data_IF_016865449618
#
_entry.id   IF_016865449618
#
_cell.length_a   1.000
_cell.length_b   1.000
_cell.length_c   1.000
_cell.angle_alpha   90.00
_cell.angle_beta   90.00
_cell.angle_gamma   90.00
#
_symmetry.space_group_name_H-M   'P 1'
#
loop_
_entity.id
_entity.type
_entity.pdbx_description
1 polymer ?
#
# COMPACT_ATOMS: atom_id res chain seq x y z
N UNK A 1 3.92 2.13 20.47
CA UNK A 1 2.31 1.49 20.43
C UNK A 1 1.11 2.74 19.98
N UNK A 2 0.71 3.39 19.02
CA UNK A 2 0.19 4.69 19.24
C UNK A 2 -1.50 3.97 19.04
N UNK A 3 -1.90 3.13 19.72
CA UNK A 3 -3.31 2.50 19.24
C UNK A 3 -4.53 3.79 20.77
N UNK A 4 -5.57 4.34 19.67
CA UNK A 4 -6.48 4.71 20.78
C UNK A 4 -8.12 3.96 20.07
N UNK A 5 -8.21 3.71 21.38
CA UNK A 5 -10.02 3.18 21.60
C UNK A 5 -10.82 3.95 20.94
N UNK A 6 -12.11 2.84 20.46
CA UNK A 6 -13.38 4.24 19.64
C UNK A 6 -14.03 4.81 20.70
N UNK A 7 -13.94 6.03 20.12
CA UNK A 7 -14.34 7.46 20.93
C UNK A 7 -15.37 8.27 20.24
N UNK A 8 -16.09 9.02 20.79
CA UNK A 8 -16.99 10.35 20.17
C UNK A 8 -16.36 11.50 20.16
N UNK A 9 -15.06 11.30 21.17
CA UNK A 9 -14.21 12.69 21.39
C UNK A 9 -13.51 13.64 20.27
N UNK A 10 -13.65 14.29 20.18
CA UNK A 10 -12.59 14.86 18.43
C UNK A 10 -11.22 14.92 19.30
N UNK A 11 -11.26 15.49 20.66
CA UNK A 11 -9.97 15.90 21.00
C UNK A 11 -8.82 14.95 21.37
N UNK A 12 -9.46 13.71 22.09
CA UNK A 12 -9.37 12.45 21.79
C UNK A 12 -8.21 12.32 20.83
N UNK A 13 -9.10 11.87 19.63
CA UNK A 13 -9.01 11.60 18.11
C UNK A 13 -7.74 12.27 17.55
N UNK A 14 -7.72 13.78 17.87
CA UNK A 14 -6.54 15.00 17.14
C UNK A 14 -5.24 14.18 18.09
N UNK A 15 -5.35 14.30 19.33
CA UNK A 15 -4.26 13.93 20.11
C UNK A 15 -3.51 13.06 19.63
N UNK A 16 -4.45 11.39 19.46
CA UNK A 16 -3.90 10.36 18.95
C UNK A 16 -3.46 10.45 17.45
N UNK A 17 -3.62 11.20 16.10
CA UNK A 17 -3.18 12.07 15.37
C UNK A 17 -1.85 12.66 15.24
N UNK A 18 -1.55 13.12 15.88
CA UNK A 18 -0.71 14.26 16.53
C UNK A 18 0.42 13.69 17.22
N UNK A 19 0.07 12.58 18.30
CA UNK A 19 1.03 11.44 18.89
C UNK A 19 1.47 10.62 17.20
N UNK A 20 1.04 10.45 15.88
CA UNK A 20 1.44 9.35 15.23
C UNK A 20 2.76 10.17 14.27
N UNK A 21 3.25 9.99 14.75
CA UNK A 21 5.27 10.22 14.12
C UNK A 21 4.98 9.35 13.14
N UNK A 22 4.62 9.56 12.06
CA UNK A 22 5.27 8.86 10.64
C UNK A 22 6.75 8.41 11.13
N UNK A 23 7.38 7.52 11.38
CA UNK A 23 7.98 6.45 11.11
C UNK A 23 8.41 6.83 9.44
N UNK A 24 8.93 7.81 9.10
CA UNK A 24 9.41 7.86 7.46
C UNK A 24 10.74 6.69 7.17
N UNK A 25 9.89 5.20 7.05
CA UNK A 25 10.24 4.15 6.91
C UNK A 25 10.58 4.74 4.78
N UNK A 26 11.27 4.01 4.44
CA UNK A 26 11.76 4.09 3.13
C UNK A 26 10.67 3.31 2.56
N UNK A 27 9.90 3.92 1.54
CA UNK A 27 9.05 3.14 0.55
C UNK A 27 9.49 1.68 0.29
N UNK A 28 9.18 0.70 0.72
CA UNK A 28 9.39 -0.92 0.33
C UNK A 28 9.98 -0.61 -1.43
N UNK A 29 8.85 0.01 -2.44
CA UNK A 29 9.49 0.11 -3.64
C UNK A 29 10.58 0.66 -3.69
N UNK A 30 11.51 1.77 -2.96
CA UNK A 30 12.36 2.64 -3.42
C UNK A 30 13.54 1.63 -2.50
N UNK A 31 13.30 0.95 -1.04
CA UNK A 31 14.14 0.02 -1.06
C UNK A 31 14.98 -1.43 -2.10
N UNK A 32 13.49 -1.40 -2.49
CA UNK A 32 13.81 -2.69 -3.51
C UNK A 32 14.95 -2.49 -4.63
N UNK A 33 14.24 -0.61 -5.05
CA UNK A 33 15.55 -0.23 -6.25
C UNK A 33 16.91 -0.21 -5.87
N UNK A 34 16.89 -0.08 -4.79
CA UNK A 34 18.39 0.47 -4.11
C UNK A 34 19.41 -0.80 -4.16
N UNK A 35 18.37 -1.91 -3.71
CA UNK A 35 18.74 -3.48 -3.44
C UNK A 35 19.69 -4.12 -4.67
N UNK A 36 18.44 -3.95 -5.88
CA UNK A 36 18.39 -4.23 -7.15
C UNK A 36 19.95 -4.34 -8.00
N UNK A 37 19.88 -2.23 -7.74
CA UNK A 37 21.27 -1.81 -8.47
C UNK A 37 22.43 -1.80 -7.56
N UNK A 38 22.33 -2.51 -6.32
CA UNK A 38 23.64 -2.74 -5.57
C UNK A 38 24.14 -4.23 -5.84
N UNK A 39 23.44 -4.75 -6.20
CA UNK A 39 23.59 -6.56 -7.11
C UNK A 39 24.15 -6.62 -8.63
N UNK A 40 23.72 -5.57 -9.10
CA UNK A 40 24.11 -5.46 -10.63
C UNK A 40 25.14 -4.64 -10.26
N UNK A 41 25.87 -3.94 -9.64
CA UNK A 41 26.92 -3.64 -9.74
C UNK A 41 28.01 -4.42 -9.17
N UNK A 42 27.94 -5.86 -8.83
CA UNK A 42 28.82 -6.76 -8.62
C UNK A 42 28.44 -7.89 -9.42
N UNK A 43 29.84 -8.08 -10.41
CA UNK A 43 30.36 -9.08 -11.48
C UNK A 43 29.69 -10.30 -11.18
N UNK A 44 28.56 -10.74 -10.52
CA UNK A 44 28.34 -12.18 -10.48
C UNK A 44 26.68 -12.43 -11.26
N UNK A 45 26.90 -11.28 -12.54
CA UNK A 45 25.47 -11.48 -13.23
C UNK A 45 25.52 -12.46 -14.19
N UNK A 46 26.29 -13.66 -14.75
CA UNK A 46 26.49 -14.04 -15.56
C UNK A 46 25.83 -16.20 -15.01
N UNK A 47 25.38 -15.93 -13.67
CA UNK A 47 24.97 -17.11 -13.24
C UNK A 47 24.05 -17.53 -12.08
N UNK A 48 23.22 -16.04 -11.85
CA UNK A 48 22.39 -16.80 -10.63
C UNK A 48 20.67 -15.73 -11.02
N UNK A 49 20.25 -16.29 -10.83
CA UNK A 49 18.80 -16.26 -10.68
C UNK A 49 19.15 -15.08 -9.41
N UNK A 50 18.81 -14.06 -9.58
CA UNK A 50 18.73 -12.55 -8.66
C UNK A 50 17.94 -13.36 -7.99
N UNK A 51 18.16 -13.55 -6.87
CA UNK A 51 16.64 -14.00 -5.64
C UNK A 51 17.04 -13.12 -4.83
N UNK A 52 15.81 -12.39 -5.03
CA UNK A 52 15.53 -11.10 -4.09
C UNK A 52 15.65 -11.35 -2.71
N UNK A 53 16.24 -10.87 -1.91
CA UNK A 53 16.78 -11.76 -0.55
C UNK A 53 15.46 -11.14 0.19
N UNK A 54 15.03 -9.85 -0.27
CA UNK A 54 13.67 -9.49 0.60
C UNK A 54 12.47 -9.50 0.20
N UNK A 55 12.55 -10.62 -1.15
CA UNK A 55 11.08 -11.17 -1.82
C UNK A 55 10.71 -12.28 -0.46
N UNK A 56 10.64 -12.33 0.60
CA UNK A 56 10.26 -13.62 1.75
C UNK A 56 9.89 -12.16 2.67
N UNK A 57 10.54 -11.12 2.93
CA UNK A 57 10.23 -10.06 3.96
C UNK A 57 8.85 -9.26 3.70
N UNK A 58 9.03 -8.99 2.18
CA UNK A 58 7.80 -8.70 1.48
C UNK A 58 6.45 -9.20 1.47
N UNK A 59 6.55 -10.67 1.14
CA UNK A 59 5.95 -11.30 1.07
C UNK A 59 4.97 -11.61 2.36
N UNK A 60 5.88 -12.01 3.91
CA UNK A 60 5.55 -12.15 4.76
C UNK A 60 4.80 -10.43 5.57
N UNK A 61 5.39 -9.45 4.93
CA UNK A 61 4.53 -7.96 5.02
C UNK A 61 3.11 -7.87 4.52
N UNK A 62 3.06 -8.22 3.05
CA UNK A 62 1.94 -8.15 2.19
C UNK A 62 0.69 -9.22 2.88
N UNK A 63 1.11 -10.31 3.50
CA UNK A 63 0.34 -11.27 4.62
C UNK A 63 -0.14 -10.84 5.36
N UNK A 64 0.48 -10.17 6.67
CA UNK A 64 0.34 -9.77 7.54
C UNK A 64 -0.71 -8.54 7.95
N UNK A 65 -0.46 -7.72 6.34
CA UNK A 65 -0.97 -6.71 6.63
C UNK A 65 -2.50 -7.17 5.83
N UNK A 66 -3.26 -7.78 5.00
CA UNK A 66 -4.20 -8.62 4.93
C UNK A 66 -4.78 -9.15 5.59
N UNK A 67 -3.77 -9.54 6.64
CA UNK A 67 -4.52 -10.53 8.03
C UNK A 67 -5.38 -9.75 9.01
N UNK A 68 -4.58 -8.56 8.95
CA UNK A 68 -4.85 -7.28 9.57
C UNK A 68 -5.84 -7.26 9.72
N UNK A 69 -5.93 -6.61 8.13
CA UNK A 69 -7.39 -6.09 7.73
C UNK A 69 -8.44 -7.15 7.43
N UNK A 70 -8.08 -8.31 7.18
CA UNK A 70 -9.36 -9.85 7.29
C UNK A 70 -9.59 -9.66 9.05
N UNK A 71 -8.94 -9.54 9.96
CA UNK A 71 -9.09 -9.77 11.56
C UNK A 71 -10.08 -8.80 11.66
N UNK A 72 -9.52 -7.58 11.39
CA UNK A 72 -10.45 -6.07 11.59
C UNK A 72 -11.50 -5.99 11.40
N UNK A 73 -11.96 -6.93 10.08
CA UNK A 73 -13.22 -7.21 9.31
C UNK A 73 -14.19 -7.90 10.05
N UNK A 74 -13.44 -9.05 10.69
CA UNK A 74 -14.02 -10.29 11.73
C UNK A 74 -14.71 -9.59 13.43
N UNK A 75 -13.66 -8.99 13.29
CA UNK A 75 -14.26 -8.20 14.69
C UNK A 75 -15.49 -7.35 14.42
N UNK A 76 -15.17 -6.45 13.14
CA UNK A 76 -16.24 -5.22 13.22
C UNK A 76 -17.51 -6.61 12.89
N UNK A 77 -17.73 -7.25 12.43
CA UNK A 77 -19.42 -8.08 12.04
C UNK A 77 -19.75 -8.25 13.22
N UNK A 78 -19.10 -7.67 14.12
CA UNK A 78 -20.36 -7.82 15.58
C UNK A 78 -21.05 -6.70 15.45
N UNK A 79 -20.48 -5.60 14.95
CA UNK A 79 -21.10 -4.35 14.95
C UNK A 79 -22.42 -4.56 13.62
N UNK A 80 -23.69 -4.69 14.45
CA UNK A 80 -25.17 -5.15 13.37
C UNK A 80 -25.66 -3.78 13.04
N UNK A 81 -26.45 -3.73 11.29
CA UNK A 81 -27.20 -2.79 11.41
C UNK A 81 -26.79 -1.42 10.79
N UNK A 82 -25.53 -1.60 10.48
CA UNK A 82 -25.10 -0.24 9.98
C UNK A 82 -24.03 -0.43 8.98
N UNK A 83 -23.14 -0.10 7.58
CA UNK A 83 -22.72 0.20 7.20
C UNK A 83 -21.03 0.66 8.16
N UNK A 84 -19.98 0.00 8.05
CA UNK A 84 -18.86 0.41 8.80
C UNK A 84 -17.45 0.75 7.53
N UNK A 85 -17.28 1.47 7.68
CA UNK A 85 -15.96 2.64 6.79
C UNK A 85 -14.68 2.44 7.60
N UNK A 86 -13.78 1.63 7.20
CA UNK A 86 -11.94 1.48 7.39
C UNK A 86 -11.60 2.21 6.43
N UNK A 87 -10.69 3.13 7.11
CA UNK A 87 -9.82 4.37 6.19
C UNK A 87 -8.27 3.18 6.31
N UNK A 88 -7.70 2.93 5.20
CA UNK A 88 -7.05 2.38 5.31
C UNK A 88 -5.70 3.32 4.32
N UNK A 89 -4.84 3.80 5.60
CA UNK A 89 -3.71 4.28 5.01
C UNK A 89 -2.01 3.96 4.62
N UNK A 90 -2.08 3.56 3.55
CA UNK A 90 -0.65 2.55 3.46
C UNK A 90 0.25 3.16 2.14
N UNK A 91 0.96 2.71 1.41
CA UNK A 91 2.08 3.06 0.46
C UNK A 91 1.41 2.27 -0.53
N UNK A 92 0.81 0.70 -0.47
CA UNK A 92 0.22 -0.35 -1.05
C UNK A 92 0.96 -1.26 -0.44
N UNK A 93 0.53 -2.35 -1.29
CA UNK A 93 1.36 -3.69 -0.45
C UNK A 93 2.11 -3.82 -1.65
N UNK A 94 3.65 -3.97 -1.34
CA UNK A 94 4.88 -4.08 -1.95
C UNK A 94 4.90 -5.60 -2.63
N UNK A 95 3.63 -5.73 -3.30
CA UNK A 95 4.36 -7.16 -3.96
C UNK A 95 3.25 -7.53 -5.09
N UNK A 96 4.56 -8.09 -6.15
CA UNK A 96 3.73 -8.48 -7.57
C UNK A 96 2.68 -9.83 -8.00
N UNK A 97 1.15 -9.56 -7.34
CA UNK A 97 0.44 -10.46 -7.39
C UNK A 97 -0.15 -11.10 -8.37
N UNK A 98 0.76 -10.70 -9.76
CA UNK A 98 0.33 -11.16 -10.91
C UNK A 98 1.45 -11.64 -11.62
N UNK A 99 2.49 -11.22 -11.22
CA UNK A 99 3.50 -12.21 -11.82
C UNK A 99 3.56 -13.64 -11.34
N UNK A 100 3.21 -14.45 -10.96
CA UNK A 100 3.05 -15.99 -11.02
C UNK A 100 4.03 -16.72 -11.16
N UNK A 101 5.02 -16.32 -12.16
CA UNK A 101 5.99 -17.10 -12.63
C UNK A 101 7.26 -16.78 -11.75
N UNK A 102 7.74 -15.59 -11.64
CA UNK A 102 8.67 -14.81 -10.88
C UNK A 102 8.80 -14.29 -9.71
N UNK A 103 7.19 -14.02 -8.78
CA UNK A 103 7.11 -14.02 -7.56
C UNK A 103 6.56 -15.14 -6.94
N UNK A 104 7.08 -15.55 -6.02
CA UNK A 104 7.45 -16.86 -5.29
C UNK A 104 5.76 -17.01 -4.75
N UNK A 105 5.25 -16.08 -3.91
CA UNK A 105 4.15 -15.67 -3.42
C UNK A 105 2.96 -15.00 -3.65
N UNK A 106 3.13 -14.62 -4.90
CA UNK A 106 1.76 -14.18 -5.86
C UNK A 106 0.57 -14.77 -5.58
N UNK A 107 0.49 -16.11 -5.88
CA UNK A 107 -0.72 -16.70 -5.75
C UNK A 107 -1.31 -16.73 -4.12
N UNK A 108 -0.25 -17.03 -3.33
CA UNK A 108 -0.87 -17.11 -1.95
C UNK A 108 -1.58 -15.53 -0.95
N UNK A 109 -0.72 -14.63 -1.79
CA UNK A 109 -0.92 -12.68 -1.30
C UNK A 109 -2.04 -13.19 -2.17
N UNK A 110 -2.25 -13.07 -3.80
CA UNK A 110 -3.53 -13.02 -3.95
C UNK A 110 -4.61 -13.74 -3.71
N UNK A 111 -4.55 -15.27 -3.15
CA UNK A 111 -5.41 -15.32 -2.42
C UNK A 111 -6.23 -14.87 -0.88
N UNK A 112 -4.51 -14.46 -0.42
CA UNK A 112 -5.26 -13.56 1.24
C UNK A 112 -6.27 -12.23 0.47
N UNK A 113 -5.62 -11.58 -0.38
CA UNK A 113 -6.51 -10.70 -0.80
C UNK A 113 -7.93 -10.73 -1.09
N UNK A 114 -8.50 -11.88 -1.98
CA UNK A 114 -9.65 -12.29 -2.23
C UNK A 114 -10.52 -12.53 -0.76
N UNK A 115 -9.68 -13.31 -0.09
CA UNK A 115 -10.35 -13.60 1.43
C UNK A 115 -10.45 -12.48 2.47
N UNK A 116 -9.40 -11.37 2.16
CA UNK A 116 -9.42 -9.85 2.83
C UNK A 116 -11.13 -9.37 2.61
N UNK A 117 -11.36 -9.33 1.15
CA UNK A 117 -12.41 -8.92 0.56
C UNK A 117 -13.84 -9.32 1.15
N UNK A 118 -14.01 -10.73 1.03
CA UNK A 118 -15.03 -11.91 1.32
C UNK A 118 -15.13 -11.21 2.93
N UNK A 119 -13.84 -11.35 3.71
CA UNK A 119 -14.38 -10.78 4.88
C UNK A 119 -14.77 -9.66 5.40
N UNK A 120 -14.61 -8.56 4.56
CA UNK A 120 -14.98 -7.12 4.64
C UNK A 120 -16.27 -7.06 4.08
N UNK A 121 -16.11 -7.82 3.11
CA UNK A 121 -18.43 -7.39 2.48
C UNK A 121 -18.94 -8.52 3.29
N UNK A 122 -18.45 -9.71 3.72
CA UNK A 122 -19.76 -10.28 4.50
C UNK A 122 -19.62 -9.45 6.07
N UNK A 123 -19.00 -9.06 6.45
CA UNK A 123 -18.72 -7.53 7.55
C UNK A 123 -19.71 -6.41 7.20
N UNK A 124 -20.25 -6.70 5.89
CA UNK A 124 -20.68 -5.16 5.30
C UNK A 124 -19.41 -3.96 6.14
N UNK A 125 -18.59 -4.42 5.75
CA UNK A 125 -17.00 -3.17 5.88
C UNK A 125 -16.69 -2.72 4.54
N UNK A 126 -16.70 -1.31 3.89
CA UNK A 126 -15.86 -0.74 3.23
C UNK A 126 -14.80 -0.31 3.73
N UNK A 127 -13.83 -0.54 2.76
CA UNK A 127 -12.29 -0.70 2.63
C UNK A 127 -12.00 0.76 1.92
N UNK A 128 -11.77 2.07 2.55
CA UNK A 128 -11.03 3.03 1.94
C UNK A 128 -9.77 3.43 1.98
N UNK A 129 -9.17 3.25 0.75
CA UNK A 129 -7.64 3.19 1.03
C UNK A 129 -7.34 4.59 0.08
N UNK A 130 -6.23 5.02 0.76
CA UNK A 130 -5.45 6.43 0.58
C UNK A 130 -3.77 5.89 0.80
N UNK A 131 -3.34 6.71 -0.49
CA UNK A 131 -1.95 6.31 -0.43
C UNK A 131 -1.46 7.96 0.17
N UNK A 132 -0.66 7.86 1.07
CA UNK A 132 -0.20 8.99 1.59
C UNK A 132 1.06 9.96 0.73
N UNK A 133 1.46 9.00 -0.23
CA UNK A 133 2.40 9.69 -0.88
C UNK A 133 1.68 10.83 -1.96
N UNK A 134 0.60 10.64 -2.06
CA UNK A 134 0.28 12.22 -3.00
C UNK A 134 0.73 11.61 -4.61
N UNK A 135 0.40 12.63 -5.16
CA UNK A 135 0.69 13.22 -6.69
C UNK A 135 2.37 12.56 -6.37
N UNK A 136 2.83 11.62 -6.86
CA UNK A 136 4.38 10.90 -6.77
C UNK A 136 4.54 11.21 -8.28
N UNK A 137 4.88 12.48 -8.84
CA UNK A 137 5.06 13.10 -10.26
C UNK A 137 6.72 12.47 -10.19
N UNK A 138 6.81 11.19 -10.88
CA UNK A 138 8.52 10.77 -11.41
C UNK A 138 9.05 11.99 -12.03
N UNK A 139 9.91 12.70 -11.21
CA UNK A 139 9.96 14.31 -11.30
C UNK A 139 10.11 15.08 -10.49
N UNK A 140 9.62 14.87 -9.35
CA UNK A 140 9.90 15.76 -8.31
C UNK A 140 11.22 15.62 -7.58
N UNK A 141 11.70 16.55 -7.83
CA UNK A 141 13.38 16.79 -7.11
C UNK A 141 13.96 16.12 -6.14
N UNK A 142 12.97 15.37 -5.44
CA UNK A 142 13.49 14.90 -4.32
C UNK A 142 13.74 13.05 -4.83
N UNK A 143 12.96 12.36 -6.02
CA UNK A 143 13.07 11.27 -6.32
C UNK A 143 14.49 11.62 -7.27
N UNK A 144 14.50 12.28 -8.38
CA UNK A 144 15.35 12.35 -8.57
C UNK A 144 16.92 12.83 -8.03
N UNK A 145 16.77 13.82 -7.12
CA UNK A 145 18.14 13.99 -6.26
C UNK A 145 18.64 12.83 -5.77
N UNK A 146 17.38 11.80 -4.75
CA UNK A 146 18.08 10.50 -4.32
C UNK A 146 18.49 9.32 -5.52
N UNK A 147 18.19 9.85 -6.67
CA UNK A 147 18.84 9.01 -7.70
C UNK A 147 19.84 9.24 -8.52
N UNK A 148 20.37 10.80 -8.06
CA UNK A 148 21.51 11.59 -8.35
C UNK A 148 22.30 11.22 -8.03
N UNK A 149 21.88 11.25 -6.45
CA UNK A 149 23.92 10.98 -6.07
C UNK A 149 24.58 9.96 -6.04
N UNK A 150 24.11 8.99 -6.95
CA UNK A 150 25.18 7.51 -7.40
C UNK A 150 25.93 8.43 -9.00
N UNK A 151 26.74 9.37 -8.79
CA UNK A 151 27.70 9.58 -9.53
C UNK A 151 28.51 8.54 -10.87
N UNK A 152 28.09 7.03 -10.22
CA UNK A 152 29.22 6.06 -10.59
C UNK A 152 28.33 5.56 -12.11
N UNK A 153 26.69 6.13 -12.37
CA UNK A 153 26.11 5.56 -13.33
C UNK A 153 25.56 6.71 -14.43
N UNK A 154 26.72 7.20 -15.02
CA UNK A 154 26.49 8.33 -15.97
C UNK A 154 26.36 7.45 -17.42
N UNK A 155 25.70 6.72 -17.50
CA UNK A 155 25.63 6.48 -19.26
C UNK A 155 24.01 5.32 -19.66
N UNK A 156 22.99 6.08 -19.65
CA UNK A 156 21.79 5.21 -20.70
C UNK A 156 21.18 4.52 -19.75
N UNK A 157 21.62 4.22 -18.42
CA UNK A 157 20.51 3.35 -17.50
C UNK A 157 19.39 3.80 -16.27
N UNK A 158 19.67 5.23 -16.58
CA UNK A 158 18.71 6.40 -15.90
C UNK A 158 17.33 5.84 -16.38
N UNK A 159 16.98 5.64 -17.07
CA UNK A 159 15.93 5.53 -17.89
C UNK A 159 14.82 4.12 -17.85
N UNK A 160 16.00 3.10 -17.58
CA UNK A 160 15.07 1.63 -17.27
C UNK A 160 14.59 1.68 -15.19
N UNK A 161 15.45 2.59 -15.13
CA UNK A 161 15.24 2.89 -13.34
C UNK A 161 14.01 3.12 -13.18
N UNK A 162 13.65 4.48 -13.86
CA UNK A 162 12.37 5.37 -14.01
C UNK A 162 11.62 4.13 -14.35
N UNK A 163 11.54 3.23 -15.25
CA UNK A 163 10.72 2.52 -15.74
C UNK A 163 10.09 1.49 -14.52
N UNK A 164 10.97 0.97 -14.21
CA UNK A 164 10.64 0.06 -13.11
C UNK A 164 10.74 0.37 -11.64
N UNK A 165 10.73 1.51 -11.35
CA UNK A 165 9.86 2.22 -10.21
C UNK A 165 8.64 2.81 -10.60
N UNK A 166 8.36 3.27 -11.68
CA UNK A 166 7.03 3.28 -12.34
C UNK A 166 6.26 2.20 -12.15
N UNK A 167 7.03 1.35 -12.62
CA UNK A 167 5.97 0.15 -12.39
C UNK A 167 5.39 -0.97 -11.11
N UNK A 168 6.57 -0.83 -10.51
CA UNK A 168 6.43 -1.22 -8.70
C UNK A 168 5.37 -0.03 -8.19
N UNK A 169 5.51 1.41 -8.32
CA UNK A 169 4.56 2.54 -7.50
C UNK A 169 3.28 2.11 -8.11
N UNK A 170 2.68 1.85 -9.34
CA UNK A 170 1.66 1.26 -10.10
C UNK A 170 1.01 0.23 -9.64
N UNK A 171 2.11 -0.83 -9.37
CA UNK A 171 1.46 -2.67 -8.76
C UNK A 171 1.36 -1.85 -7.07
N UNK A 172 1.75 -1.14 -6.54
CA UNK A 172 1.44 -1.17 -5.03
C UNK A 172 0.16 -0.09 -4.79
N UNK A 173 -0.20 0.38 -5.62
CA UNK A 173 -0.88 1.42 -5.98
C UNK A 173 -2.70 0.51 -6.63
N UNK A 174 -2.23 -0.87 -7.68
CA UNK A 174 -3.23 -1.80 -8.27
C UNK A 174 -3.93 -1.73 -6.93
N UNK A 175 -2.97 -2.60 -6.06
CA UNK A 175 -3.08 -3.60 -4.85
C UNK A 175 -4.37 -2.41 -4.07
N UNK A 176 -4.37 -1.49 -3.44
CA UNK A 176 -4.71 -0.62 -2.87
C UNK A 176 -6.40 -0.18 -3.81
N UNK A 177 -6.39 -0.16 -4.85
CA UNK A 177 -7.46 0.25 -5.57
C UNK A 177 -8.57 -1.11 -5.50
N UNK A 178 -8.03 -2.83 -5.75
CA UNK A 178 -8.52 -3.98 -5.63
C UNK A 178 -9.54 -4.00 -4.02
N UNK A 179 -8.46 -3.69 -2.86
CA UNK A 179 -8.69 -4.04 -1.62
C UNK A 179 -10.16 -2.92 -2.23
N UNK A 180 -9.84 -1.63 -2.17
CA UNK A 180 -11.15 -0.61 -2.05
C UNK A 180 -12.42 -1.07 -2.89
N UNK A 181 -11.99 -0.92 -4.38
CA UNK A 181 -13.12 -1.75 -5.55
C UNK A 181 -14.15 -3.06 -5.03
N UNK A 182 -13.06 -3.67 -4.60
CA UNK A 182 -13.81 -5.21 -4.00
C UNK A 182 -14.43 -5.20 -2.87
N UNK A 183 -14.51 -3.74 -2.04
CA UNK A 183 -15.60 -3.94 -0.83
C UNK A 183 -16.20 -2.94 -0.57
N UNK A 184 -16.65 -2.45 -1.90
CA UNK A 184 -17.41 -1.16 -2.77
C UNK A 184 -16.77 -0.32 -1.97
N UNK A 185 -15.84 0.25 -1.36
CA UNK A 185 -14.88 1.62 -1.06
C UNK A 185 -14.35 2.36 -2.15
N UNK A 186 -13.61 3.49 -1.89
CA UNK A 186 -13.29 3.88 -2.92
C UNK A 186 -11.31 3.97 -2.89
N UNK A 187 -10.81 3.98 -3.58
CA UNK A 187 -8.99 4.49 -3.61
C UNK A 187 -8.72 5.83 -3.57
N UNK A 188 -7.89 6.45 -3.25
CA UNK A 188 -7.67 7.86 -3.23
C UNK A 188 -5.97 7.37 -3.42
N UNK A 189 -5.67 7.80 -4.40
CA UNK A 189 -4.50 7.30 -5.36
C UNK A 189 -4.18 8.94 -5.80
N UNK A 190 -2.73 9.09 -5.86
CA UNK A 190 -2.03 10.30 -7.00
C UNK A 190 -2.94 11.35 -6.47
N UNK A 191 -3.57 11.86 -5.06
CA UNK A 191 -3.93 13.06 -5.05
C UNK A 191 -3.30 13.52 -3.44
N UNK A 192 -3.04 14.77 -3.82
CA UNK A 192 -2.66 15.44 -2.82
C UNK A 192 -3.95 16.04 -2.18
N UNK A 193 -5.26 15.94 -2.20
CA UNK A 193 -5.78 16.81 -1.74
C UNK A 193 -6.83 15.47 -0.39
N UNK A 194 -6.37 15.38 0.64
CA UNK A 194 -6.49 14.46 1.73
C UNK A 194 -7.94 15.23 2.31
N UNK A 195 -8.52 16.21 2.56
CA UNK A 195 -9.77 16.66 2.64
C UNK A 195 -10.71 16.62 2.00
N UNK A 196 -10.49 16.55 0.05
CA UNK A 196 -11.46 16.29 -0.64
C UNK A 196 -11.42 14.36 -0.29
N UNK A 197 -10.88 13.42 -0.24
CA UNK A 197 -10.86 12.28 0.06
C UNK A 197 -11.70 11.93 1.50
N UNK A 198 -11.66 12.69 2.30
CA UNK A 198 -12.61 12.34 3.89
C UNK A 198 -13.80 13.16 3.68
N UNK A 199 -14.09 13.95 2.79
CA UNK A 199 -15.09 14.28 2.69
C UNK A 199 -16.26 13.37 1.54
N UNK A 200 -15.42 13.08 0.92
CA UNK A 200 -16.15 12.05 -0.46
C UNK A 200 -16.60 10.82 0.58
N UNK A 201 -15.37 10.41 1.71
CA UNK A 201 -15.82 9.14 2.33
C UNK A 201 -17.21 9.04 3.49
N UNK A 202 -17.47 10.39 4.17
CA UNK A 202 -18.30 10.88 4.88
C UNK A 202 -19.67 11.02 3.90
N UNK A 203 -19.69 11.51 2.83
CA UNK A 203 -20.96 12.03 2.08
C UNK A 203 -20.88 10.26 1.77
N UNK A 204 -20.73 9.08 0.82
CA UNK A 204 -20.89 8.06 0.69
C UNK A 204 -21.21 7.46 1.33
N UNK A 205 -20.66 7.26 3.24
CA UNK A 205 -21.09 6.75 4.39
C UNK A 205 -22.33 7.32 5.07
N UNK A 206 -22.95 8.09 4.68
CA UNK A 206 -23.72 9.24 4.70
C UNK A 206 -25.68 8.09 4.50
N UNK A 207 -25.24 7.52 3.22
CA UNK A 207 -26.81 7.11 2.37
C UNK A 207 -26.38 5.99 1.99
N UNK A 208 -26.97 4.98 2.65
CA UNK A 208 -26.50 3.65 1.89
C UNK A 208 -28.14 3.02 1.82
N UNK A 209 -28.27 2.09 0.37
CA UNK A 209 -29.54 1.33 1.01
C UNK A 209 -29.30 -0.22 1.34
N UNK A 210 -30.45 -0.46 2.65
CA UNK A 210 -30.03 -1.70 2.79
C UNK A 210 -31.22 -2.85 1.91
N UNK A 211 -30.34 -3.68 1.32
CA UNK A 211 -31.35 -4.24 0.32
C UNK A 211 -31.92 -5.95 1.28
#
# INVERSE_FOLDING_TARGET
DVSQGFTGNQRLLLEAVGKFAGQGARSGVMGRNDTYFRYLSQEDFHNNRVVDELDFERGTKARATLATLRELSDWLSGVRGRRKAVVFMSQGIDYDIYDVFNSPYASTIASELERTIGAAAQANVALYTLDPRGMTTIGSDQIEAQLIQDDRFSGGETGLRNDSLRYDLRLAQDNLQDLADGTGGMAFINSNDLSNAFTRIVEDNSSYYVL
#
